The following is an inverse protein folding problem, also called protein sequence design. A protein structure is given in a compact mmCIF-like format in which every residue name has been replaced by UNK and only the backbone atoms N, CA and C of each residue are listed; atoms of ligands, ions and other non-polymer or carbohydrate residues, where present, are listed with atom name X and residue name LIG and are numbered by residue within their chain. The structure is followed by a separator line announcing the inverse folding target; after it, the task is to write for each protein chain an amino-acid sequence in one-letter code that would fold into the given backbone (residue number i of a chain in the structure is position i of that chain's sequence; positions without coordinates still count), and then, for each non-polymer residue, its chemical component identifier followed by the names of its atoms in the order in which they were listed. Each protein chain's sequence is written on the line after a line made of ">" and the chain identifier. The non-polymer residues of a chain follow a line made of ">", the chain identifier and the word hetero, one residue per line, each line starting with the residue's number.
data_IF_527901706267
#
_entry.id   IF_527901706267
#
_cell.length_a   1.000
_cell.length_b   1.000
_cell.length_c   1.000
_cell.angle_alpha   90.00
_cell.angle_beta   90.00
_cell.angle_gamma   90.00
#
_symmetry.space_group_name_H-M   'P 1'
#
loop_
_entity.id
_entity.type
_entity.pdbx_description
1 polymer ?
#
# COMPACT_ATOMS: atom_id res chain seq x y z
N UNK A 1 -4.83 -15.06 17.12
CA UNK A 1 -5.23 -15.51 15.85
C UNK A 1 -3.91 -13.99 15.79
N UNK A 2 -4.44 -12.72 16.15
CA UNK A 2 -3.77 -11.55 15.65
C UNK A 2 -2.30 -11.63 16.40
N UNK A 3 -1.79 -11.75 17.11
CA UNK A 3 -0.33 -11.79 17.62
C UNK A 3 0.51 -12.99 16.96
N UNK A 4 -0.40 -14.03 16.58
CA UNK A 4 0.42 -14.92 15.43
C UNK A 4 0.66 -14.04 14.24
N UNK A 5 -0.34 -13.57 13.72
CA UNK A 5 -0.17 -12.50 12.51
C UNK A 5 0.81 -11.63 12.50
N UNK A 6 1.00 -10.69 13.38
CA UNK A 6 1.90 -9.72 13.66
C UNK A 6 3.41 -9.89 13.74
N UNK A 7 3.30 -11.16 14.77
CA UNK A 7 4.65 -11.87 14.53
C UNK A 7 5.07 -12.79 13.13
N UNK A 8 4.30 -13.61 13.04
CA UNK A 8 4.44 -13.73 11.22
C UNK A 8 4.79 -12.63 10.35
N UNK A 9 4.30 -11.46 10.36
CA UNK A 9 4.61 -10.33 9.73
C UNK A 9 6.33 -9.88 9.63
N UNK A 10 6.52 -9.77 10.98
CA UNK A 10 7.77 -8.95 11.29
C UNK A 10 8.76 -10.66 11.32
N UNK A 11 8.80 -11.63 11.65
CA UNK A 11 9.38 -12.06 11.38
C UNK A 11 9.50 -12.44 9.67
N UNK A 12 8.48 -12.54 8.52
CA UNK A 12 8.78 -12.59 7.23
C UNK A 12 9.80 -11.36 6.60
N UNK A 13 9.88 -10.11 6.97
CA UNK A 13 10.05 -8.95 6.73
C UNK A 13 11.76 -9.57 7.15
N UNK A 14 12.06 -9.83 8.52
CA UNK A 14 13.43 -9.89 8.67
C UNK A 14 14.23 -11.02 8.15
N UNK A 15 13.36 -12.18 7.58
CA UNK A 15 13.94 -13.15 7.17
C UNK A 15 14.27 -12.59 6.16
N UNK A 16 13.04 -12.51 4.98
CA UNK A 16 13.24 -11.85 3.74
C UNK A 16 14.66 -10.66 3.87
N UNK A 17 14.73 -10.15 4.61
CA UNK A 17 15.99 -8.86 4.44
C UNK A 17 17.35 -9.71 4.59
N UNK A 18 17.26 -10.70 5.35
CA UNK A 18 18.56 -11.04 6.03
C UNK A 18 18.99 -12.17 5.09
N UNK A 19 18.07 -13.00 4.56
CA UNK A 19 18.47 -13.51 3.14
C UNK A 19 18.73 -12.96 2.06
N UNK A 20 17.87 -11.62 1.49
CA UNK A 20 18.68 -10.72 0.17
C UNK A 20 20.06 -10.38 0.25
N UNK A 21 20.70 -9.93 1.68
CA UNK A 21 21.57 -9.87 2.02
C UNK A 21 22.74 -10.43 2.25
N UNK A 22 22.53 -12.56 2.77
CA UNK A 22 23.43 -12.78 2.44
C UNK A 22 23.46 -14.22 2.01
N UNK A 23 22.69 -13.97 0.48
CA UNK A 23 22.71 -14.91 0.03
C UNK A 23 23.19 -14.46 -1.44
N UNK A 24 24.02 -14.57 -2.15
CA UNK A 24 24.41 -13.98 -3.58
C UNK A 24 23.54 -13.98 -4.82
N UNK A 25 23.13 -15.25 -4.78
CA UNK A 25 22.10 -15.76 -5.97
C UNK A 25 20.53 -14.92 -5.41
N UNK A 26 20.29 -14.64 -4.81
CA UNK A 26 18.93 -13.58 -4.83
C UNK A 26 18.80 -12.26 -5.11
N UNK A 27 20.58 -11.83 -5.32
CA UNK A 27 20.48 -10.19 -6.32
C UNK A 27 19.64 -10.45 -7.30
N UNK A 28 19.36 -11.16 -8.16
CA UNK A 28 18.49 -11.40 -9.35
C UNK A 28 16.80 -11.25 -9.32
N UNK A 29 16.55 -11.96 -8.03
CA UNK A 29 15.42 -11.67 -7.37
C UNK A 29 15.12 -10.31 -6.21
N UNK A 30 15.88 -9.37 -6.17
CA UNK A 30 15.81 -8.62 -5.10
C UNK A 30 14.30 -7.29 -5.44
N UNK A 31 14.22 -7.45 -6.20
CA UNK A 31 12.86 -6.48 -6.46
C UNK A 31 11.34 -7.48 -6.25
N UNK A 32 11.30 -8.12 -7.00
CA UNK A 32 10.47 -9.35 -6.41
C UNK A 32 10.18 -9.69 -4.73
N UNK A 33 11.42 -9.95 -4.20
CA UNK A 33 11.58 -10.11 -2.49
C UNK A 33 11.03 -8.61 -1.95
N UNK A 34 11.35 -7.48 -2.35
CA UNK A 34 11.09 -6.34 -1.96
C UNK A 34 9.38 -6.00 -2.11
N UNK A 35 8.92 -6.63 -2.87
CA UNK A 35 8.06 -6.11 -2.98
C UNK A 35 6.84 -7.36 -2.08
N UNK A 36 7.09 -8.35 -2.35
CA UNK A 36 6.97 -9.28 -0.71
C UNK A 36 6.83 -9.04 0.27
N UNK A 37 8.29 -8.50 0.64
CA UNK A 37 8.69 -7.32 1.88
C UNK A 37 7.26 -5.99 2.36
N UNK A 38 7.31 -5.27 1.06
CA UNK A 38 5.77 -4.34 1.67
C UNK A 38 4.49 -5.03 1.29
N UNK A 39 4.47 -6.12 0.56
CA UNK A 39 3.26 -6.98 0.99
C UNK A 39 3.01 -7.21 2.80
N UNK A 40 4.32 -7.97 3.34
CA UNK A 40 4.01 -8.26 4.62
C UNK A 40 4.22 -7.08 5.38
N UNK A 41 4.66 -5.19 5.35
CA UNK A 41 4.51 -4.28 5.99
C UNK A 41 3.07 -3.85 5.90
N UNK A 42 2.69 -3.95 4.78
CA UNK A 42 1.43 -3.43 4.70
C UNK A 42 -0.31 -4.28 4.92
N UNK A 43 0.42 -5.32 4.78
CA UNK A 43 -0.54 -6.46 5.72
C UNK A 43 -0.57 -6.18 7.34
N UNK A 44 0.67 -5.96 7.87
CA UNK A 44 0.84 -5.92 9.15
C UNK A 44 -0.14 -4.36 9.51
N UNK A 45 0.26 -3.26 8.67
CA UNK A 45 -0.39 -2.07 8.87
C UNK A 45 -1.72 -2.00 8.89
N UNK A 46 -1.87 -2.64 6.88
CA UNK A 46 -3.53 -2.12 6.58
C UNK A 46 -4.12 -3.46 6.80
N UNK A 47 -4.47 -4.35 6.92
CA UNK A 47 -4.88 -5.55 7.08
C UNK A 47 -4.95 -5.82 8.39
N UNK A 48 -3.80 -5.83 9.78
CA UNK A 48 -3.48 -6.05 10.91
C UNK A 48 -3.99 -5.36 11.55
N UNK A 49 -3.51 -4.00 11.60
CA UNK A 49 -3.82 -2.94 13.01
C UNK A 49 -5.24 -1.80 12.35
N UNK A 50 -4.74 -1.89 10.88
CA UNK A 50 -6.12 -1.19 10.80
C UNK A 50 -7.64 -1.84 10.56
N UNK A 51 -7.61 -3.05 10.04
CA UNK A 51 -8.22 -4.11 10.07
C UNK A 51 -8.79 -4.65 11.07
N UNK A 52 -8.14 -4.63 11.89
CA UNK A 52 -8.56 -4.78 13.55
C UNK A 52 -9.25 -3.98 14.26
N UNK A 53 -8.78 -2.62 13.84
CA UNK A 53 -9.55 -1.02 14.82
C UNK A 53 -10.76 -0.93 14.41
N UNK A 54 -11.07 -1.38 13.18
CA UNK A 54 -12.31 -1.10 12.26
C UNK A 54 -13.48 -2.31 12.63
N UNK A 55 -13.00 -3.43 12.80
CA UNK A 55 -13.87 -4.27 13.13
C UNK A 55 -14.41 -4.62 14.30
N UNK A 56 -13.46 -4.13 15.45
CA UNK A 56 -14.18 -3.96 16.97
C UNK A 56 -16.26 -3.35 16.65
N UNK A 57 -16.44 -4.45 17.76
CA UNK A 57 -18.01 -3.86 17.49
C UNK A 57 -18.53 -2.84 17.79
N UNK A 58 -17.74 -2.14 19.04
CA UNK A 58 -18.02 -0.68 19.18
C UNK A 58 -17.18 0.03 17.82
N UNK A 59 -16.15 -0.04 17.17
CA UNK A 59 -15.96 1.13 16.59
C UNK A 59 -16.58 0.74 15.09
N UNK A 60 -16.90 -0.75 14.74
CA UNK A 60 -18.01 -0.65 13.71
C UNK A 60 -18.96 0.16 13.54
N UNK A 61 -19.87 -0.10 14.66
CA UNK A 61 -21.18 0.53 14.78
C UNK A 61 -20.79 2.50 14.53
N UNK A 62 -19.87 2.96 15.06
CA UNK A 62 -19.69 4.55 14.60
C UNK A 62 -18.94 4.79 13.30
N UNK A 63 -17.99 4.00 13.06
CA UNK A 63 -17.47 3.94 11.98
C UNK A 63 -17.13 3.61 10.51
N UNK A 64 -18.27 2.54 10.63
CA UNK A 64 -18.88 1.65 9.38
C UNK A 64 -18.94 3.03 8.06
N UNK A 65 -18.06 2.95 6.91
CA UNK A 65 -18.50 3.21 5.58
C UNK A 65 -17.90 4.88 5.46
N UNK A 66 -17.18 5.29 6.78
CA UNK A 66 -16.57 6.23 6.53
C UNK A 66 -14.59 6.46 6.23
N UNK A 67 -14.30 7.50 6.00
CA UNK A 67 -13.01 7.27 5.43
C UNK A 67 -11.80 6.80 6.69
N UNK A 68 -12.32 6.16 7.55
CA UNK A 68 -11.71 5.07 8.03
C UNK A 68 -11.16 3.40 7.46
N UNK A 69 -12.45 3.54 6.76
CA UNK A 69 -12.69 2.10 6.32
C UNK A 69 -11.46 2.23 4.59
N UNK A 70 -11.93 3.31 4.55
CA UNK A 70 -10.75 3.51 3.24
C UNK A 70 -9.42 3.63 3.84
N UNK A 71 -9.06 3.90 4.64
CA UNK A 71 -7.84 4.15 4.74
C UNK A 71 -7.36 2.47 5.02
N UNK A 72 -8.39 1.03 5.26
CA UNK A 72 -7.94 -0.26 5.28
C UNK A 72 -7.95 -0.93 4.26
N UNK A 73 -9.35 -0.01 3.80
CA UNK A 73 -9.29 -0.89 2.23
C UNK A 73 -8.12 -0.48 1.41
N UNK A 74 -7.32 0.90 1.13
CA UNK A 74 -6.26 0.81 0.45
C UNK A 74 -4.99 0.63 0.82
N UNK A 75 -4.85 0.17 1.83
CA UNK A 75 -3.57 -0.49 2.72
C UNK A 75 -3.32 -1.86 2.83
N UNK A 76 -5.20 -2.65 2.44
CA UNK A 76 -5.16 -3.48 3.04
C UNK A 76 -4.66 -4.17 1.06
N UNK A 77 -5.38 -3.66 -0.02
CA UNK A 77 -5.63 -4.40 -1.36
C UNK A 77 -4.93 -3.43 -2.10
N UNK A 78 -4.22 -2.35 -2.03
CA UNK A 78 -3.35 -2.01 -2.79
C UNK A 78 -2.07 -2.35 -2.01
N UNK A 79 -1.54 -2.11 -0.86
CA UNK A 79 0.03 -2.46 -0.38
C UNK A 79 -0.36 -3.74 0.07
N UNK A 80 -1.22 -4.58 0.34
CA UNK A 80 -1.06 -6.01 0.03
C UNK A 80 -1.15 -6.80 -1.29
N UNK A 81 -2.45 -6.74 -1.75
CA UNK A 81 -2.76 -7.47 -2.81
C UNK A 81 -2.05 -6.59 -4.38
N UNK A 82 -1.52 -5.54 -4.49
CA UNK A 82 -1.00 -4.89 -5.03
C UNK A 82 0.31 -5.01 -5.66
N UNK A 83 1.15 -4.82 -4.65
CA UNK A 83 2.25 -5.41 -4.63
C UNK A 83 2.87 -7.30 -4.43
N UNK A 84 1.98 -7.73 -3.92
CA UNK A 84 1.54 -9.29 -3.88
C UNK A 84 1.81 -9.55 -5.45
N UNK A 85 0.44 -8.90 -6.18
CA UNK A 85 0.65 -9.43 -7.79
C UNK A 85 2.23 -8.66 -8.30
N UNK A 86 2.33 -7.46 -8.14
CA UNK A 86 3.78 -6.67 -8.79
C UNK A 86 5.20 -7.56 -8.87
N UNK A 87 5.22 -8.48 -6.92
CA UNK A 87 6.07 -9.23 -7.04
C UNK A 87 6.25 -10.56 -7.56
N UNK A 88 4.43 -10.98 -7.99
CA UNK A 88 4.86 -12.06 -8.83
C UNK A 88 5.18 -11.65 -10.48
N UNK A 89 4.82 -10.73 -10.91
CA UNK A 89 4.87 -10.33 -12.29
C UNK A 89 6.63 -9.94 -12.89
N UNK A 90 7.41 -9.43 -11.35
CA UNK A 90 8.59 -9.62 -11.68
C UNK A 90 9.30 -10.94 -11.32
N UNK A 91 8.96 -11.91 -10.74
CA UNK A 91 9.49 -13.03 -10.23
C UNK A 91 9.14 -13.73 -12.15
N UNK A 92 8.38 -14.22 -12.35
CA UNK A 92 7.36 -14.23 -13.64
C UNK A 92 8.66 -13.95 -14.64
N UNK A 93 8.46 -12.50 -14.44
CA UNK A 93 9.33 -12.04 -15.90
C UNK A 93 11.13 -12.62 -15.82
N UNK A 94 12.05 -12.47 -14.26
CA UNK A 94 13.11 -12.81 -14.31
C UNK A 94 13.09 -14.41 -14.79
N UNK A 95 11.69 -15.10 -14.18
CA UNK A 95 11.65 -16.56 -14.79
C UNK A 95 11.84 -17.00 -16.15
N UNK A 96 11.26 -16.30 -16.91
CA UNK A 96 10.89 -16.28 -18.53
C UNK A 96 11.86 -15.48 -19.01
N UNK A 97 12.60 -14.67 -18.34
CA UNK A 97 13.73 -13.66 -19.20
C UNK A 97 15.07 -13.46 -18.18
N UNK A 98 15.09 -14.69 -18.06
CA UNK A 98 16.51 -14.29 -16.96
C UNK A 98 18.13 -13.71 -17.60
N UNK A 99 17.69 -13.92 -18.79
CA UNK A 99 19.29 -12.73 -19.60
C UNK A 99 19.03 -11.39 -19.19
N UNK A 100 17.49 -10.60 -19.24
CA UNK A 100 17.37 -9.54 -18.61
C UNK A 100 17.47 -8.81 -17.71
N UNK A 101 18.33 -8.30 -17.35
CA UNK A 101 18.33 -7.33 -16.16
C UNK A 101 17.43 -6.00 -15.88
N UNK A 102 16.97 -5.99 -15.05
CA UNK A 102 15.86 -4.81 -14.32
C UNK A 102 16.86 -3.51 -14.35
N UNK A 103 16.65 -2.11 -15.03
CA UNK A 103 17.23 -1.54 -14.60
C UNK A 103 17.02 -0.93 -12.77
N UNK A 104 18.09 -1.34 -12.22
CA UNK A 104 17.91 -0.82 -10.71
C UNK A 104 17.66 0.57 -9.91
N UNK A 105 18.04 1.91 -10.84
CA UNK A 105 17.35 3.07 -10.69
C UNK A 105 15.86 3.34 -11.21
N UNK A 106 15.33 2.89 -11.87
CA UNK A 106 13.91 2.80 -12.19
C UNK A 106 12.75 1.84 -11.27
N UNK A 107 13.34 0.79 -10.93
CA UNK A 107 12.61 -0.37 -10.08
C UNK A 107 12.95 0.83 -8.84
N UNK A 108 13.77 0.94 -8.13
CA UNK A 108 13.93 1.93 -6.98
C UNK A 108 13.54 2.83 -7.03
N UNK A 109 12.96 3.75 -7.84
CA UNK A 109 11.83 5.40 -7.79
C UNK A 109 10.63 4.00 -7.93
N UNK A 110 10.72 3.04 -8.82
CA UNK A 110 8.76 2.52 -9.04
C UNK A 110 8.48 2.16 -7.50
N UNK A 111 9.55 1.61 -6.55
CA UNK A 111 8.93 0.79 -5.24
C UNK A 111 8.95 2.09 -4.45
N UNK A 112 9.61 2.69 -3.96
CA UNK A 112 9.11 4.09 -3.47
C UNK A 112 8.28 5.38 -3.58
N UNK A 113 8.17 4.93 -4.52
CA UNK A 113 6.80 6.22 -5.06
C UNK A 113 5.59 5.28 -5.25
N UNK A 114 5.85 3.97 -5.19
CA UNK A 114 4.72 3.56 -4.83
C UNK A 114 3.96 3.33 -3.14
N UNK A 115 5.36 3.07 -2.41
CA UNK A 115 4.98 3.10 -1.20
C UNK A 115 5.14 4.11 -0.01
N UNK A 116 5.77 5.48 -0.54
CA UNK A 116 5.67 7.01 -0.03
C UNK A 116 4.00 7.38 -0.74
N UNK A 117 3.60 6.89 -2.21
CA UNK A 117 2.45 7.45 -2.68
C UNK A 117 1.27 7.18 -1.70
N UNK A 118 1.20 5.76 -1.50
CA UNK A 118 -0.04 5.00 -0.62
C UNK A 118 0.05 5.85 0.82
N UNK A 119 1.67 5.75 1.16
CA UNK A 119 1.93 6.47 2.74
C UNK A 119 1.14 7.86 2.95
N UNK A 120 1.28 8.72 2.09
CA UNK A 120 1.25 10.23 1.90
C UNK A 120 -0.29 10.01 1.42
N UNK A 121 -0.79 9.45 0.60
CA UNK A 121 -2.53 9.40 0.51
C UNK A 121 -3.15 8.76 1.59
N UNK A 122 -2.63 8.38 2.17
CA UNK A 122 -2.96 7.93 4.31
C UNK A 122 -3.15 8.76 4.59
N UNK A 123 -1.89 9.15 5.34
CA UNK A 123 -1.53 10.02 6.63
C UNK A 123 -2.20 11.61 6.55
N UNK A 124 -1.63 12.19 4.95
CA UNK A 124 -2.06 14.05 5.01
C UNK A 124 -3.92 13.55 4.00
N UNK A 125 -4.79 12.91 3.97
CA UNK A 125 -6.31 12.56 3.34
C UNK A 125 -6.78 11.86 4.06
N UNK A 126 -6.87 10.69 3.89
CA UNK A 126 -7.86 9.63 4.37
C UNK A 126 -8.07 9.46 5.64
N UNK A 127 -6.69 9.32 6.34
CA UNK A 127 -7.11 9.00 7.50
C UNK A 127 -7.23 10.03 8.64
N UNK A 128 -7.04 11.69 8.57
CA UNK A 128 -7.53 12.39 8.83
C UNK A 128 -8.89 13.18 8.63
N UNK A 129 -9.65 12.90 7.34
CA UNK A 129 -10.89 12.83 6.95
C UNK A 129 -11.85 11.70 7.91
N UNK A 130 -10.68 10.90 7.95
CA UNK A 130 -11.93 9.71 8.82
C UNK A 130 -11.67 9.51 10.29
N UNK A 131 -10.81 10.08 10.95
CA UNK A 131 -10.95 10.85 12.53
C UNK A 131 -11.75 11.97 12.56
N UNK A 132 -11.77 12.74 11.53
CA UNK A 132 -12.45 13.76 11.54
C UNK A 132 -14.45 13.15 11.76
N UNK A 133 -14.36 12.60 10.51
CA UNK A 133 -15.74 11.56 10.30
C UNK A 133 -16.23 10.92 11.65
N UNK A 134 -14.97 10.40 11.73
CA UNK A 134 -15.42 9.30 13.34
C UNK A 134 -15.71 9.94 15.01
N UNK A 135 -14.93 11.30 14.57
CA UNK A 135 -15.57 11.62 15.75
C UNK A 135 -16.80 12.96 15.77
N UNK A 136 -17.07 12.93 14.33
CA UNK A 136 -18.56 13.76 14.40
C UNK A 136 -20.02 12.36 14.35
N UNK A 137 -18.92 11.13 14.22
CA UNK A 137 -20.32 10.19 13.96
C UNK A 137 -20.63 9.84 15.35
N UNK A 138 -19.58 9.85 16.64
CA UNK A 138 -19.46 9.78 18.11
C UNK A 138 -20.43 10.49 18.36
N UNK A 139 -20.44 12.05 18.52
CA UNK A 139 -20.87 12.84 18.96
C UNK A 139 -21.77 13.73 18.68
N UNK A 140 -22.42 13.50 17.27
CA UNK A 140 -23.54 13.98 16.65
C UNK A 140 -23.95 12.87 15.69
N UNK A 141 -23.80 11.90 15.48
CA UNK A 141 -24.33 10.66 14.72
C UNK A 141 -23.99 10.13 13.40
N UNK A 142 -23.69 9.33 13.11
CA UNK A 142 -23.19 8.58 11.97
C UNK A 142 -23.80 9.14 10.84
N UNK A 143 -25.56 9.58 10.56
CA UNK A 143 -25.74 10.23 9.17
C UNK A 143 -25.19 11.78 8.78
N UNK A 144 -24.71 12.69 9.84
CA UNK A 144 -24.66 13.60 9.86
C UNK A 144 -23.11 13.85 9.46
N UNK A 145 -22.21 12.48 9.76
CA UNK A 145 -20.87 12.73 9.57
C UNK A 145 -20.91 11.59 7.62
N UNK A 146 -21.92 11.33 7.43
CA UNK A 146 -21.81 10.92 5.87
C UNK A 146 -22.50 11.76 5.21
N UNK A 147 -22.92 12.92 5.62
CA UNK A 147 -23.96 14.09 4.85
C UNK A 147 -22.98 14.72 4.36
N UNK A 148 -23.45 15.31 2.89
CA UNK A 148 -23.17 16.41 2.43
C UNK A 148 -22.93 17.69 2.82
N UNK A 149 -23.63 18.03 3.53
CA UNK A 149 -23.34 19.35 4.12
C UNK A 149 -21.53 19.09 5.21
N UNK A 150 -21.99 18.31 5.47
CA UNK A 150 -20.67 18.01 6.44
C UNK A 150 -19.85 17.78 5.62
N UNK A 151 -19.57 16.94 4.74
CA UNK A 151 -18.49 16.74 3.55
C UNK A 151 -18.20 17.71 2.58
N UNK A 152 -18.68 18.52 2.96
CA UNK A 152 -18.39 19.82 2.00
C UNK A 152 -17.74 20.87 2.65
N UNK A 153 -17.80 21.26 4.00
CA UNK A 153 -17.23 21.72 4.87
C UNK A 153 -15.25 21.84 4.05
N UNK A 154 -14.90 23.13 4.57
CA UNK A 154 -13.74 23.71 3.57
C UNK A 154 -12.56 22.72 4.23
N UNK A 155 -12.40 22.75 5.06
CA UNK A 155 -11.22 21.87 5.98
C UNK A 155 -11.06 20.52 5.48
N UNK A 156 -12.40 19.50 5.22
CA UNK A 156 -12.95 18.14 4.51
C UNK A 156 -12.42 18.72 3.46
N UNK A 157 -12.76 19.23 2.46
CA UNK A 157 -12.28 19.50 1.29
C UNK A 157 -11.27 19.41 0.92
N UNK A 158 -10.40 20.59 1.41
CA UNK A 158 -9.08 20.91 1.38
C UNK A 158 -8.10 19.49 1.40
N UNK A 159 -8.43 18.76 2.89
CA UNK A 159 -7.94 17.67 3.30
C UNK A 159 -7.99 16.36 1.87
N UNK A 160 -9.29 16.56 1.00
CA UNK A 160 -9.78 15.76 -0.17
C UNK A 160 -8.49 16.00 -1.25
N UNK A 161 -8.44 17.33 -1.61
CA UNK A 161 -7.80 18.10 -2.31
C UNK A 161 -6.50 17.51 -2.35
N UNK A 162 -5.51 17.25 -0.77
CA UNK A 162 -4.40 16.27 -0.66
C UNK A 162 -3.76 15.19 -1.12
N UNK A 163 -4.79 14.69 -1.32
CA UNK A 163 -4.95 13.19 -1.75
C UNK A 163 -4.25 12.88 -3.52
N UNK A 164 -4.41 14.24 -4.05
CA UNK A 164 -3.56 14.43 -5.51
C UNK A 164 -2.15 14.17 -4.85
N UNK A 165 -1.65 14.19 -4.07
CA UNK A 165 -0.31 14.68 -4.15
C UNK A 165 -0.01 13.05 -3.85
N UNK A 166 -0.60 12.19 -2.90
CA UNK A 166 0.18 10.96 -2.96
C UNK A 166 -0.58 9.89 -4.34
N UNK A 167 -2.14 10.11 -4.87
CA UNK A 167 -2.11 9.49 -5.98
C UNK A 167 -1.26 9.88 -7.35
N UNK A 168 -0.82 10.39 -7.13
CA UNK A 168 0.00 11.44 -8.38
C UNK A 168 1.48 10.55 -8.42
N UNK A 169 2.21 10.78 -6.94
CA UNK A 169 3.22 9.81 -7.09
C UNK A 169 3.28 8.43 -7.35
N UNK A 170 1.85 7.84 -6.95
CA UNK A 170 1.59 6.66 -6.98
C UNK A 170 1.65 6.21 -8.61
N UNK A 171 1.05 7.11 -9.38
CA UNK A 171 1.10 6.70 -10.64
C UNK A 171 2.37 7.00 -11.05
N UNK A 172 2.98 8.04 -10.81
CA UNK A 172 4.69 7.70 -11.77
C UNK A 172 5.51 6.70 -10.99
N UNK A 173 4.90 5.70 -9.86
CA UNK A 173 5.41 5.13 -9.38
C UNK A 173 5.10 3.50 -10.60
N UNK A 174 4.02 3.52 -10.76
CA UNK A 174 3.56 2.61 -11.16
C UNK A 174 3.48 2.25 -13.23
N UNK A 175 3.82 3.61 -13.50
CA UNK A 175 4.14 4.20 -14.71
C UNK A 175 5.28 3.53 -14.73
N UNK A 176 6.77 3.63 -13.66
CA UNK A 176 7.92 3.33 -14.26
C UNK A 176 7.67 1.66 -14.31
N UNK A 177 7.38 1.47 -12.99
CA UNK A 177 7.54 -0.55 -13.40
C UNK A 177 6.59 -1.10 -14.49
N UNK A 178 5.06 -0.32 -15.13
CA UNK A 178 4.85 -0.47 -16.66
C UNK A 178 5.68 -0.63 -17.41
N UNK A 179 6.83 0.64 -17.39
CA UNK A 179 7.76 0.67 -18.52
C UNK A 179 9.01 0.00 -18.22
N UNK A 180 9.20 -0.71 -17.11
CA UNK A 180 10.22 -1.98 -16.99
C UNK A 180 10.13 -2.87 -17.64
N UNK A 181 8.24 -3.19 -17.45
CA UNK A 181 7.70 -4.41 -18.06
C UNK A 181 8.16 -4.82 -19.33
N UNK A 182 7.73 -3.59 -19.81
CA UNK A 182 7.70 -3.35 -21.25
C UNK A 182 8.65 -3.44 -21.88
N UNK A 183 9.74 -2.84 -21.25
CA UNK A 183 11.09 -3.16 -21.52
C UNK A 183 11.24 -4.82 -21.45
N UNK A 184 11.22 -5.55 -20.51
CA UNK A 184 11.99 -6.60 -20.14
C UNK A 184 10.92 -7.94 -21.50
N UNK A 185 9.82 -7.24 -21.71
CA UNK A 185 9.03 -8.23 -22.53
C UNK A 185 9.59 -7.62 -24.40
N UNK A 186 9.93 -6.97 -24.60
CA UNK A 186 10.14 -6.29 -25.91
C UNK A 186 11.69 -6.25 -26.18
N UNK A 187 12.62 -6.68 -25.20
CA UNK A 187 14.19 -6.81 -25.77
C UNK A 187 14.06 -8.02 -26.31
N UNK A 188 15.08 -7.91 -27.26
CA UNK A 188 15.44 -9.42 -28.13
C UNK A 188 15.89 -9.67 -27.76
N UNK A 189 16.18 -11.46 -27.73
CA UNK A 189 17.60 -11.85 -27.35
C UNK A 189 18.43 -11.79 -28.44
N UNK A 190 19.53 -11.32 -27.73
CA UNK A 190 20.82 -11.69 -28.15
C UNK A 190 21.60 -12.92 -28.41
#
# INVERSE_FOLDING_TARGET
>A
EIHERLVGSEMCIRDSYTRLHSAPWMHRLKWPVYCFIAVSFWNLVGAGIFGFLINMPVSLFYIQGLNTTAVHAHTALFGVYGFLSLGFVFLIARYIRPEVEFNDKLMKFGFWALNWGLALMVLISLLPIGLIQSWASVTQGLWLARSEDFMQQPLLQNLRWLRMVGDTIMILGALAFFWQIVKVTFTKKQ
#
